data_IF_951195766872
#
_entry.id   IF_951195766872
#
_cell.length_a   1.000
_cell.length_b   1.000
_cell.length_c   1.000
_cell.angle_alpha   90.00
_cell.angle_beta   90.00
_cell.angle_gamma   90.00
#
_symmetry.space_group_name_H-M   'P 1'
#
loop_
_entity.id
_entity.type
_entity.pdbx_description
1 polymer ?
#
# COMPACT_ATOMS: atom_id res chain seq x y z
N UNK A 1 0.69 2.01 18.90
CA UNK A 1 1.94 1.90 19.53
C UNK A 1 3.06 1.78 17.84
N UNK A 2 2.72 1.02 17.39
CA UNK A 2 3.42 0.45 15.84
C UNK A 2 3.30 1.50 14.83
N UNK A 3 1.86 2.11 14.21
CA UNK A 3 1.61 3.10 13.53
C UNK A 3 2.27 4.34 14.00
N UNK A 4 2.50 4.31 15.71
CA UNK A 4 3.02 6.21 16.05
C UNK A 4 4.95 5.83 15.30
N UNK A 5 5.41 4.49 16.00
CA UNK A 5 6.32 4.37 15.72
C UNK A 5 6.94 4.70 14.43
N UNK A 6 6.16 4.15 13.41
CA UNK A 6 5.73 4.55 11.65
C UNK A 6 6.54 5.51 11.88
N UNK A 7 5.09 6.66 12.27
CA UNK A 7 4.82 8.41 11.38
C UNK A 7 6.42 8.80 12.39
N UNK A 8 7.69 8.12 13.27
CA UNK A 8 8.35 8.95 14.02
C UNK A 8 9.83 8.20 13.65
N UNK A 9 9.71 7.11 12.69
CA UNK A 9 10.72 6.25 11.56
C UNK A 9 10.64 6.84 10.42
N UNK A 10 9.51 6.75 9.65
CA UNK A 10 9.17 7.45 8.37
C UNK A 10 9.86 9.24 8.52
N UNK A 11 9.73 10.17 9.19
CA UNK A 11 10.40 11.19 9.66
C UNK A 11 12.07 11.55 9.42
N UNK A 12 12.28 10.21 9.97
CA UNK A 12 14.05 9.96 10.12
C UNK A 12 14.69 9.25 9.13
N UNK A 13 14.13 8.90 7.53
CA UNK A 13 13.87 7.88 7.06
C UNK A 13 15.37 8.74 5.94
N UNK A 14 15.39 9.72 5.96
CA UNK A 14 16.92 10.06 5.02
C UNK A 14 17.48 9.98 6.02
N UNK A 15 17.98 9.97 7.21
CA UNK A 15 19.08 9.99 7.66
C UNK A 15 19.59 9.15 8.73
N UNK A 16 18.90 8.08 9.31
CA UNK A 16 18.67 6.96 10.11
C UNK A 16 17.25 5.92 9.42
N UNK A 17 17.61 4.96 8.78
CA UNK A 17 16.71 4.51 7.80
C UNK A 17 17.37 3.11 8.48
N UNK A 18 16.37 2.37 8.63
CA UNK A 18 16.54 1.10 9.49
C UNK A 18 15.89 0.22 7.89
N UNK A 19 16.37 -1.35 7.61
CA UNK A 19 15.76 -2.07 6.53
C UNK A 19 15.18 -2.88 7.72
N UNK A 20 15.40 -3.48 8.49
CA UNK A 20 14.84 -4.49 8.86
C UNK A 20 13.55 -4.06 9.74
N UNK A 21 13.68 -2.96 10.32
CA UNK A 21 12.52 -2.18 11.25
C UNK A 21 11.60 -1.82 9.61
N UNK A 22 11.87 -1.63 8.52
CA UNK A 22 11.12 -1.03 7.18
C UNK A 22 10.21 -2.78 6.99
N UNK A 23 11.30 -3.84 6.95
CA UNK A 23 10.35 -4.99 6.39
C UNK A 23 9.60 -5.82 7.79
N UNK A 24 9.66 -5.30 9.12
CA UNK A 24 9.04 -5.82 10.45
C UNK A 24 7.82 -4.73 10.40
N UNK A 25 7.66 -3.63 9.94
CA UNK A 25 6.13 -2.98 9.35
C UNK A 25 5.75 -3.40 8.04
N UNK A 26 6.00 -3.42 7.23
CA UNK A 26 5.71 -4.42 5.94
C UNK A 26 5.17 -5.29 6.22
N UNK A 27 5.59 -6.31 7.37
CA UNK A 27 4.76 -7.23 7.66
C UNK A 27 3.61 -7.19 8.50
N UNK A 28 3.45 -6.01 9.84
CA UNK A 28 2.76 -5.75 10.42
C UNK A 28 1.96 -5.38 9.33
N UNK A 29 1.48 -4.57 8.27
CA UNK A 29 0.75 -4.23 7.35
C UNK A 29 0.37 -5.45 6.75
N UNK A 30 0.95 -6.57 6.36
CA UNK A 30 0.13 -7.54 5.48
C UNK A 30 -0.63 -7.79 6.40
N UNK A 31 -0.29 -8.16 7.66
CA UNK A 31 -1.12 -8.95 8.79
C UNK A 31 -2.35 -8.19 9.06
N UNK A 32 -1.96 -7.04 9.11
CA UNK A 32 -3.03 -6.50 9.53
C UNK A 32 -4.06 -6.09 8.73
N UNK A 33 -3.68 -5.66 7.21
CA UNK A 33 -4.84 -5.77 6.11
C UNK A 33 -5.41 -7.39 6.03
N UNK A 34 -5.38 -8.56 6.31
CA UNK A 34 -5.64 -9.81 6.38
C UNK A 34 -6.62 -9.94 7.52
N UNK A 35 -6.95 -9.65 8.79
CA UNK A 35 -7.95 -9.15 9.60
C UNK A 35 -8.17 -8.45 9.84
N UNK A 36 -7.95 -7.11 9.29
CA UNK A 36 -8.77 -5.96 9.23
C UNK A 36 -9.38 -4.64 8.55
N UNK A 37 -9.22 -5.08 6.84
CA UNK A 37 -9.42 -4.45 5.84
C UNK A 37 -9.74 -5.68 4.93
N UNK A 38 -11.32 -5.71 4.73
CA UNK A 38 -12.59 -5.89 4.07
C UNK A 38 -13.76 -6.12 3.93
N UNK A 39 -14.37 -6.65 4.21
CA UNK A 39 -16.05 -7.17 4.68
C UNK A 39 -16.69 -7.83 5.39
N UNK A 40 -15.54 -8.46 6.15
CA UNK A 40 -15.92 -9.72 7.30
C UNK A 40 -15.32 -8.78 9.10
N UNK A 41 -14.55 -7.76 8.18
CA UNK A 41 -14.46 -7.13 9.98
C UNK A 41 -15.86 -6.33 10.70
N UNK A 42 -16.27 -6.47 11.42
CA UNK A 42 -17.23 -5.97 12.26
C UNK A 42 -16.36 -4.18 12.26
N UNK A 43 -17.11 -3.21 11.78
CA UNK A 43 -16.24 -1.63 12.34
C UNK A 43 -16.62 -1.47 13.55
N UNK A 44 -17.40 -2.23 14.68
CA UNK A 44 -17.36 -1.92 15.90
C UNK A 44 -16.10 -2.99 16.93
N UNK A 45 -15.10 -3.23 15.60
CA UNK A 45 -14.12 -3.72 16.53
C UNK A 45 -13.28 -2.93 17.80
N UNK A 46 -12.78 -3.50 18.49
CA UNK A 46 -11.86 -2.43 19.85
C UNK A 46 -11.27 -1.80 19.17
N UNK A 47 -11.00 -2.22 18.33
CA UNK A 47 -9.48 -2.14 17.06
C UNK A 47 -9.76 -0.51 16.87
N UNK A 48 -10.89 -0.90 15.65
CA UNK A 48 -10.91 0.90 15.41
C UNK A 48 -11.26 1.99 16.55
N UNK A 49 -11.93 1.77 17.50
CA UNK A 49 -11.83 2.33 18.46
C UNK A 49 -10.85 3.26 19.17
N UNK A 50 -10.06 2.13 19.59
CA UNK A 50 -8.50 2.59 19.85
C UNK A 50 -7.67 3.05 18.49
N UNK A 51 -8.04 3.30 17.23
CA UNK A 51 -7.13 3.91 16.38
C UNK A 51 -7.82 4.99 15.78
N UNK A 52 -9.27 5.42 16.17
CA UNK A 52 -9.95 6.57 16.55
C UNK A 52 -9.60 7.97 17.56
N UNK A 53 -9.69 7.27 18.56
CA UNK A 53 -8.80 7.40 19.77
C UNK A 53 -6.94 7.98 20.34
N UNK A 54 -6.66 6.85 19.50
CA UNK A 54 -4.54 7.24 19.56
C UNK A 54 -4.45 8.09 18.38
N UNK A 55 -5.08 7.90 17.34
CA UNK A 55 -4.52 8.39 15.50
C UNK A 55 -5.86 8.91 14.96
N UNK A 56 -6.53 9.41 15.30
CA UNK A 56 -8.21 10.02 14.74
C UNK A 56 -8.37 8.90 13.75
N UNK A 57 -8.10 7.78 13.44
CA UNK A 57 -8.49 7.06 11.97
C UNK A 57 -9.71 6.38 12.36
N UNK A 58 -10.62 7.05 11.80
CA UNK A 58 -12.39 6.48 12.31
C UNK A 58 -12.63 5.96 11.38
N UNK A 59 -12.09 5.54 10.05
CA UNK A 59 -12.65 4.59 9.16
C UNK A 59 -11.40 4.06 8.33
N UNK A 60 -12.02 2.69 7.85
CA UNK A 60 -11.63 1.90 6.60
C UNK A 60 -10.82 2.82 5.91
N UNK A 61 -11.42 4.08 5.24
CA UNK A 61 -10.68 4.78 4.08
C UNK A 61 -9.56 5.48 4.79
N UNK A 62 -9.37 5.84 5.95
CA UNK A 62 -8.33 6.76 6.49
C UNK A 62 -7.27 5.29 6.61
N UNK A 63 -7.47 4.33 7.38
CA UNK A 63 -6.74 3.53 7.73
C UNK A 63 -5.96 2.79 6.08
N UNK A 64 -6.81 2.78 4.92
CA UNK A 64 -5.93 2.48 3.75
C UNK A 64 -5.04 3.75 3.20
N UNK A 65 -5.55 5.58 3.60
CA UNK A 65 -4.36 6.20 3.66
C UNK A 65 -3.31 6.14 3.86
N UNK A 66 -3.36 5.53 5.14
CA UNK A 66 -2.04 5.15 5.86
C UNK A 66 -0.98 4.39 5.16
N UNK A 67 -2.09 3.04 4.66
CA UNK A 67 -1.01 1.80 3.61
C UNK A 67 -0.38 2.55 2.21
N UNK A 68 -0.98 3.48 1.73
CA UNK A 68 -1.03 4.03 0.38
C UNK A 68 0.17 5.17 1.13
N UNK A 69 0.00 5.63 2.17
CA UNK A 69 0.95 6.67 2.69
C UNK A 69 3.12 6.17 2.61
N UNK A 70 2.32 4.74 3.25
CA UNK A 70 3.69 4.34 3.62
C UNK A 70 4.02 3.35 2.68
N UNK A 71 3.46 2.82 1.75
CA UNK A 71 3.64 2.56 -0.01
C UNK A 71 4.76 3.47 -0.69
N UNK A 72 3.98 5.08 -1.02
CA UNK A 72 4.40 6.12 -1.48
C UNK A 72 6.23 6.46 -0.89
N UNK A 73 5.79 6.38 0.46
CA UNK A 73 7.21 6.74 1.18
C UNK A 73 8.55 5.60 0.97
N UNK A 74 8.04 4.82 1.31
CA UNK A 74 8.75 3.40 1.18
C UNK A 74 9.68 3.65 0.13
N UNK A 75 8.47 3.46 -2.02
CA UNK A 75 9.12 3.63 -2.98
C UNK A 75 10.00 4.83 -3.50
N UNK A 76 9.47 5.93 -2.44
CA UNK A 76 10.53 7.32 -3.04
C UNK A 76 11.75 7.21 -1.98
N UNK A 77 11.86 6.40 -0.76
CA UNK A 77 13.13 6.50 0.04
C UNK A 77 14.09 5.12 -0.21
N UNK A 78 13.29 3.77 -0.46
CA UNK A 78 13.95 2.73 -0.36
C UNK A 78 13.95 2.30 -1.98
N UNK A 79 13.51 2.74 -2.86
CA UNK A 79 13.81 2.46 -4.34
C UNK A 79 14.88 1.73 -4.84
N UNK A 80 16.05 1.56 -3.98
CA UNK A 80 17.09 0.89 -4.38
C UNK A 80 17.47 -0.40 -3.08
N UNK A 81 16.43 -0.42 -2.35
CA UNK A 81 16.65 -1.59 -1.61
C UNK A 81 15.26 -2.55 -1.99
N UNK A 82 16.17 -3.88 -3.16
CA UNK A 82 15.29 -4.44 -3.80
C UNK A 82 14.39 -5.15 -2.53
N UNK A 83 14.69 -6.12 -1.36
CA UNK A 83 13.66 -6.69 -0.53
C UNK A 83 12.10 -5.61 0.23
N UNK A 84 12.75 -4.51 -0.22
CA UNK A 84 11.75 -3.76 0.83
C UNK A 84 10.83 -3.24 -0.21
N UNK A 85 11.29 -2.80 -1.35
CA UNK A 85 10.87 -2.41 -3.00
C UNK A 85 9.70 -3.67 -3.23
N UNK A 86 10.18 -4.70 -3.33
CA UNK A 86 9.26 -6.02 -3.64
C UNK A 86 8.35 -6.18 -2.82
N UNK A 87 8.59 -6.32 -1.15
CA UNK A 87 7.06 -6.27 -0.44
C UNK A 87 6.33 -5.06 -0.31
N UNK A 88 7.04 -3.77 -0.35
CA UNK A 88 6.06 -2.98 -1.02
C UNK A 88 5.21 -2.94 -2.11
N UNK A 89 5.49 -3.43 -3.00
CA UNK A 89 4.91 -3.44 -4.31
C UNK A 89 3.83 -4.84 -4.13
N UNK A 90 4.05 -5.93 -3.46
CA UNK A 90 3.63 -6.66 -2.88
C UNK A 90 2.42 -6.59 -2.01
N UNK A 91 1.96 -5.88 -1.16
CA UNK A 91 1.02 -4.53 -0.65
C UNK A 91 0.30 -3.93 -1.31
N UNK A 92 0.80 -3.40 -2.22
CA UNK A 92 0.06 -2.44 -3.33
C UNK A 92 -0.25 -3.23 -4.49
N UNK A 93 0.02 -4.52 -4.89
CA UNK A 93 -0.68 -5.27 -5.69
C UNK A 93 -1.52 -6.02 -4.50
N UNK A 94 -1.53 -6.38 -3.70
CA UNK A 94 -2.99 -7.26 -3.04
C UNK A 94 -3.35 -6.03 -2.32
N UNK A 95 -3.33 -5.14 -2.64
CA UNK A 95 -4.96 -3.95 -2.02
C UNK A 95 -5.37 -3.80 -3.44
N UNK A 96 -4.45 -3.52 -4.70
CA UNK A 96 -5.40 -3.61 -6.11
C UNK A 96 -6.08 -4.23 -6.32
N UNK A 97 -5.71 -5.64 -5.93
CA UNK A 97 -6.76 -6.65 -6.26
C UNK A 97 -8.15 -6.46 -5.41
N UNK A 98 -8.15 -6.55 -4.39
CA UNK A 98 -9.01 -6.35 -3.17
C UNK A 98 -8.84 -7.45 -2.45
N UNK A 99 -9.63 -7.35 -1.24
CA UNK A 99 -9.33 -8.99 -0.57
C UNK A 99 -11.07 -9.84 -0.88
N UNK A 100 -10.64 -10.73 -1.98
CA UNK A 100 -11.64 -11.98 -2.11
C UNK A 100 -12.05 -12.58 -0.86
N UNK A 101 -12.93 -12.41 0.67
CA UNK A 101 -12.98 -13.18 1.83
C UNK A 101 -14.07 -13.79 1.46
N UNK A 102 -13.97 -15.54 0.72
CA UNK A 102 -14.74 -16.45 0.61
C UNK A 102 -15.42 -17.19 -0.90
N UNK A 103 -15.56 -18.21 -1.03
CA UNK A 103 -16.07 -18.29 -2.09
C UNK A 103 -17.27 -18.05 -3.06
N UNK A 104 -17.84 -16.69 -2.35
CA UNK A 104 -18.94 -16.31 -2.94
C UNK A 104 -19.05 -16.07 -3.85
N UNK A 105 -20.42 -16.16 -5.00
CA UNK A 105 -20.41 -16.08 -6.28
C UNK A 105 -19.80 -14.32 -6.79
N UNK A 106 -19.07 -14.51 -7.50
CA UNK A 106 -18.83 -12.26 -7.57
C UNK A 106 -20.39 -12.05 -8.33
N UNK A 107 -20.93 -11.22 -7.41
CA UNK A 107 -22.04 -10.67 -8.11
C UNK A 107 -21.40 -9.53 -9.48
N UNK A 108 -21.21 -9.58 -10.12
CA UNK A 108 -21.29 -8.76 -11.39
C UNK A 108 -21.75 -6.82 -10.99
N UNK A 109 -20.39 -6.29 -10.59
CA UNK A 109 -20.88 -4.93 -10.65
C UNK A 109 -20.51 -4.86 -8.86
N UNK A 110 -20.38 -5.82 -8.11
CA UNK A 110 -19.91 -5.33 -6.46
C UNK A 110 -18.14 -6.11 -6.77
N UNK A 111 -17.86 -5.00 -7.47
CA UNK A 111 -16.16 -4.83 -7.15
C UNK A 111 -16.10 -4.14 -5.94
N UNK A 112 -15.43 -4.92 -4.84
CA UNK A 112 -14.60 -4.41 -3.39
C UNK A 112 -14.74 -2.89 -3.38
N UNK A 113 -15.78 -2.80 -2.13
CA UNK A 113 -15.49 -1.49 -1.82
C UNK A 113 -14.58 -0.57 -1.53
N UNK A 114 -13.27 -1.21 -0.53
CA UNK A 114 -12.10 -1.12 -0.28
C UNK A 114 -11.43 -0.62 -1.72
N UNK A 115 -11.34 -0.93 -2.72
CA UNK A 115 -10.56 -0.63 -4.42
C UNK A 115 -11.46 0.34 -4.63
N UNK A 116 -12.38 0.48 -4.89
CA UNK A 116 -12.88 1.98 -5.09
C UNK A 116 -12.97 3.33 -4.46
N UNK A 117 -12.82 3.08 -2.47
CA UNK A 117 -11.97 3.80 -1.98
C UNK A 117 -11.26 4.36 -2.11
N UNK A 118 -9.76 3.37 -2.57
CA UNK A 118 -8.61 3.42 -2.87
C UNK A 118 -7.98 4.59 -3.76
N UNK A 119 -8.60 4.28 -4.94
CA UNK A 119 -9.03 5.43 -5.95
C UNK A 119 -9.35 5.90 -5.80
N UNK A 120 -10.03 6.79 -4.87
CA UNK A 120 -10.15 8.16 -4.49
C UNK A 120 -9.43 9.24 -3.55
N UNK A 121 -8.08 8.21 -3.23
CA UNK A 121 -7.41 8.92 -2.18
C UNK A 121 -6.24 9.36 -3.33
N UNK A 122 -5.74 10.92 -2.67
CA UNK A 122 -5.12 12.02 -3.27
C UNK A 122 -3.56 11.16 -3.39
N UNK A 123 -3.53 10.13 -2.51
CA UNK A 123 -2.07 9.09 -2.62
C UNK A 123 -2.17 8.76 -3.95
N UNK A 124 -3.65 7.65 -3.64
CA UNK A 124 -3.31 7.07 -5.05
C UNK A 124 -3.41 7.79 -6.91
N UNK A 125 -4.04 8.74 -6.55
CA UNK A 125 -4.08 9.92 -7.93
C UNK A 125 -2.91 10.10 -7.68
N UNK A 126 -2.24 11.06 -7.01
CA UNK A 126 -0.55 10.78 -7.05
C UNK A 126 0.23 9.40 -7.86
N UNK A 127 0.09 8.82 -7.22
CA UNK A 127 0.92 7.67 -8.15
C UNK A 127 0.28 7.13 -9.48
N UNK A 128 -0.73 7.45 -9.87
CA UNK A 128 -1.36 7.25 -11.02
C UNK A 128 -1.09 8.15 -12.13
N UNK A 129 -0.87 9.41 -11.66
CA UNK A 129 0.17 10.83 -12.22
C UNK A 129 1.11 10.77 -12.37
N UNK A 130 1.83 10.44 -11.59
CA UNK A 130 3.20 10.41 -11.15
C UNK A 130 4.38 8.89 -11.48
N UNK A 131 4.16 8.34 -12.09
CA UNK A 131 4.44 6.86 -12.58
C UNK A 131 6.39 6.95 -13.07
N UNK A 132 6.58 7.26 -12.95
CA UNK A 132 8.17 7.51 -13.65
C UNK A 132 9.10 7.32 -12.76
N UNK A 133 10.65 7.43 -13.24
CA UNK A 133 11.51 7.45 -12.68
C UNK A 133 12.49 8.43 -11.72
N UNK A 134 11.76 9.64 -12.20
CA UNK A 134 11.83 10.69 -11.27
C UNK A 134 10.93 10.81 -9.49
N UNK A 135 10.18 10.43 -9.80
CA UNK A 135 9.48 9.62 -8.53
C UNK A 135 9.68 8.66 -7.73
N UNK A 136 10.02 7.67 -9.02
CA UNK A 136 10.55 6.02 -8.14
C UNK A 136 11.60 5.51 -9.31
N UNK A 137 12.50 5.67 -8.46
CA UNK A 137 13.78 5.12 -8.72
C UNK A 137 13.94 3.95 -9.46
N UNK A 138 13.48 3.17 -8.75
CA UNK A 138 13.12 1.27 -9.28
C UNK A 138 12.39 1.60 -10.55
N UNK A 139 11.90 2.54 -10.75
CA UNK A 139 11.33 2.46 -12.50
C UNK A 139 12.24 3.16 -13.51
N UNK A 140 13.49 3.01 -13.29
CA UNK A 140 14.31 3.69 -13.82
C UNK A 140 15.26 2.79 -14.81
N UNK A 141 15.50 2.96 -16.26
CA UNK A 141 16.33 2.08 -16.74
C UNK A 141 17.79 2.28 -16.72
N UNK A 142 18.68 1.51 -15.56
CA UNK A 142 19.91 1.60 -15.63
C UNK A 142 20.43 0.40 -16.67
N UNK A 143 21.94 0.99 -17.54
CA UNK A 143 22.59 -0.12 -18.19
C UNK A 143 22.87 -1.74 -17.42
N UNK A 144 22.47 -1.87 -15.92
CA UNK A 144 22.31 -3.06 -15.31
C UNK A 144 21.35 -2.93 -14.78
N UNK A 145 20.23 -2.72 -15.71
CA UNK A 145 18.56 -3.44 -15.57
C UNK A 145 18.92 -5.10 -14.66
N UNK A 146 18.91 -5.30 -13.41
CA UNK A 146 18.57 -5.84 -13.10
C UNK A 146 17.11 -7.02 -12.73
N UNK A 147 17.30 -8.38 -13.36
CA UNK A 147 15.69 -9.17 -13.88
C UNK A 147 14.88 -8.58 -12.29
N UNK A 148 15.39 -8.79 -11.42
CA UNK A 148 14.65 -7.92 -10.09
C UNK A 148 13.98 -6.28 -9.86
N UNK A 149 14.45 -5.40 -11.01
CA UNK A 149 13.69 -4.27 -11.19
C UNK A 149 12.81 -4.56 -12.33
N UNK A 150 13.19 -5.14 -13.37
CA UNK A 150 12.26 -5.66 -14.11
C UNK A 150 10.71 -6.62 -13.49
N UNK A 151 11.16 -6.61 -12.61
CA UNK A 151 9.77 -7.44 -11.61
C UNK A 151 9.15 -6.62 -11.38
N UNK A 152 9.86 -5.77 -10.44
CA UNK A 152 9.28 -4.86 -9.23
C UNK A 152 8.23 -3.73 -10.59
N UNK A 153 8.72 -3.56 -11.65
CA UNK A 153 8.32 -2.68 -12.88
C UNK A 153 6.85 -3.12 -13.18
N UNK A 154 6.90 -4.29 -13.64
CA UNK A 154 5.50 -5.38 -13.70
C UNK A 154 4.53 -5.37 -12.85
N UNK A 155 4.98 -5.85 -12.04
CA UNK A 155 4.04 -5.37 -10.36
C UNK A 155 3.44 -4.07 -10.16
N UNK A 156 4.07 -3.12 -10.28
CA UNK A 156 4.35 -1.66 -9.92
C UNK A 156 2.68 -1.52 -10.94
N UNK A 157 2.85 -1.66 -12.21
CA UNK A 157 2.23 -1.74 -13.37
C UNK A 157 1.30 -2.04 -13.41
N UNK A 158 0.78 -3.10 -13.03
CA UNK A 158 0.22 -4.52 -12.94
C UNK A 158 -1.07 -3.49 -11.90
N UNK A 159 -0.23 -3.59 -10.62
CA UNK A 159 -1.28 -2.71 -9.36
C UNK A 159 -2.08 -1.24 -10.32
N UNK A 160 -1.41 -0.75 -10.64
CA UNK A 160 -1.76 0.81 -10.90
C UNK A 160 -2.82 0.16 -12.39
N UNK A 161 -2.59 -0.60 -13.26
CA UNK A 161 -3.55 -0.78 -13.86
C UNK A 161 -4.80 -1.39 -13.91
N UNK A 162 -4.90 -2.41 -12.85
CA UNK A 162 -6.19 -2.36 -11.90
C UNK A 162 -6.81 -1.24 -11.39
N UNK A 163 -6.19 -0.12 -11.16
CA UNK A 163 -6.82 0.91 -10.15
C UNK A 163 -6.88 2.15 -10.91
N UNK A 164 -6.48 2.21 -12.21
CA UNK A 164 -6.54 2.65 -13.59
C UNK A 164 -8.03 2.26 -13.93
N UNK A 165 -8.47 1.10 -14.13
CA UNK A 165 -9.38 0.52 -14.71
C UNK A 165 -10.67 0.64 -13.53
N UNK A 166 -10.72 0.63 -12.15
CA UNK A 166 -11.58 1.21 -11.49
C UNK A 166 -11.82 2.60 -11.60
N UNK A 167 -10.90 3.37 -11.42
CA UNK A 167 -11.37 5.30 -11.41
C UNK A 167 -12.07 5.13 -13.05
N UNK A 168 -11.41 4.67 -13.65
CA UNK A 168 -12.52 4.88 -15.17
C UNK A 168 -13.86 4.05 -15.71
N UNK A 169 -14.59 3.44 -14.38
CA UNK A 169 -15.64 2.98 -14.97
C UNK A 169 -16.67 2.60 -13.19
#
# INVERSE_FOLDING_TARGET
RVLQLMNLTDSRLAQAGNEKLELAMLSFFEQFRKIYIGDQVQKSSKLYRRLSEVLGLNDETMVLSVFIGKIITNLKYWGRCEPITSKTLQLLNDLSIGYPLGKAPKIPGKREDSVRKLVKLSAVQFMLNNHTSEHFSFLGINNQSNLTDMRCRTTFYTALGRLLMVDLG
#
